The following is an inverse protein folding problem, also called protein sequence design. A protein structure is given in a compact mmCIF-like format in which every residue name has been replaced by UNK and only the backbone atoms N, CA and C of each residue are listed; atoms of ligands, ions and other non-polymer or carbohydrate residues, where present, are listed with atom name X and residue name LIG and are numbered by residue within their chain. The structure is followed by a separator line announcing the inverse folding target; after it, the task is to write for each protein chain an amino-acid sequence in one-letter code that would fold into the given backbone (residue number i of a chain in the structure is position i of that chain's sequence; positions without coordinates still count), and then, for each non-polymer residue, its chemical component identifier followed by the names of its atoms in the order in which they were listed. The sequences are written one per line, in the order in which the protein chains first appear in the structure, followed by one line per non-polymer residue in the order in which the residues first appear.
data_IF_041041246470
#
_entry.id   IF_041041246470
#
_cell.length_a   1.000
_cell.length_b   1.000
_cell.length_c   1.000
_cell.angle_alpha   90.00
_cell.angle_beta   90.00
_cell.angle_gamma   90.00
#
_symmetry.space_group_name_H-M   'P 1'
#
loop_
_entity.id
_entity.type
_entity.pdbx_description
1 polymer ?
#
# COMPACT_ATOMS: atom_id res chain seq x y z
N UNK A 1 -5.27 8.52 6.86
CA UNK A 1 -4.58 7.01 5.20
C UNK A 1 -3.99 6.48 5.80
N UNK A 2 -4.22 5.22 5.92
CA UNK A 2 -3.37 4.03 7.22
C UNK A 2 -3.38 3.09 5.34
N UNK A 3 -2.29 3.41 4.83
CA UNK A 3 -1.37 2.40 3.94
C UNK A 3 -0.44 1.59 4.86
N UNK A 4 -0.90 0.48 4.38
CA UNK A 4 0.12 -0.73 5.28
C UNK A 4 0.12 -1.76 4.28
N UNK A 5 1.50 -0.62 3.55
CA UNK A 5 2.37 -1.28 2.58
C UNK A 5 2.98 -2.86 3.46
N UNK A 6 2.70 -4.18 2.91
CA UNK A 6 3.66 -5.25 3.40
C UNK A 6 5.03 -4.36 3.16
N UNK A 7 5.77 -3.67 3.04
CA UNK A 7 7.26 -2.79 3.13
C UNK A 7 7.03 -2.51 4.71
N UNK A 8 5.90 -2.12 5.33
CA UNK A 8 6.30 -2.12 6.87
C UNK A 8 6.05 -3.64 7.95
N UNK A 9 5.90 -4.55 7.14
CA UNK A 9 5.48 -5.96 7.54
C UNK A 9 7.25 -6.67 7.40
N UNK A 10 7.87 -6.32 6.34
CA UNK A 10 9.17 -7.19 6.19
C UNK A 10 10.14 -6.45 6.79
N UNK A 11 10.12 -5.51 8.02
CA UNK A 11 10.72 -5.12 8.90
C UNK A 11 11.27 -5.89 9.77
N UNK A 12 10.76 -7.29 10.14
CA UNK A 12 10.40 -7.57 11.23
C UNK A 12 11.59 -8.99 11.47
N UNK A 13 11.94 -9.63 10.79
CA UNK A 13 12.74 -10.99 10.87
C UNK A 13 13.85 -11.00 11.85
N UNK A 14 13.20 -10.23 13.34
CA UNK A 14 14.08 -10.69 14.19
C UNK A 14 13.57 -10.58 15.32
N UNK A 15 13.32 -11.97 16.13
CA UNK A 15 12.46 -12.53 16.86
C UNK A 15 11.12 -11.57 17.74
N UNK A 16 10.92 -9.87 17.44
CA UNK A 16 9.88 -9.08 17.87
C UNK A 16 9.24 -8.31 16.42
N UNK A 17 8.18 -8.57 15.70
CA UNK A 17 7.76 -8.57 14.81
C UNK A 17 6.74 -7.36 15.05
N UNK A 18 6.68 -6.34 14.10
CA UNK A 18 5.62 -5.34 13.96
C UNK A 18 4.89 -6.01 12.76
N UNK A 19 3.27 -5.66 12.45
CA UNK A 19 2.63 -5.22 11.49
C UNK A 19 1.52 -3.89 12.14
N UNK A 20 0.60 -3.15 11.35
CA UNK A 20 -0.41 -2.61 11.57
C UNK A 20 -2.06 -3.03 12.12
N UNK A 21 -2.49 -3.25 13.01
CA UNK A 21 -4.15 -3.18 13.12
C UNK A 21 -5.19 -2.80 12.24
N UNK A 22 -6.04 -3.72 12.01
CA UNK A 22 -7.29 -3.60 11.24
C UNK A 22 -8.24 -2.88 12.82
N UNK A 23 -8.77 -1.59 12.59
CA UNK A 23 -9.70 -1.14 13.29
C UNK A 23 -11.25 -1.58 13.70
N UNK A 24 -11.52 -2.08 14.40
CA UNK A 24 -12.47 -2.75 14.78
C UNK A 24 -12.82 -2.39 16.09
N UNK A 25 -14.15 -1.21 16.01
CA UNK A 25 -14.92 -0.66 17.39
C UNK A 25 -15.29 -1.54 18.27
N UNK A 26 -15.27 -2.10 19.66
CA UNK A 26 -15.96 -2.25 20.28
C UNK A 26 -14.87 -1.83 21.94
N UNK A 27 -15.65 -1.11 22.81
CA UNK A 27 -14.47 -1.68 23.98
C UNK A 27 -14.70 -2.18 24.86
N UNK A 28 -13.36 -2.47 25.42
CA UNK A 28 -12.59 -2.35 26.97
C UNK A 28 -11.48 -2.86 27.00
N UNK A 29 -10.84 -1.25 27.67
CA UNK A 29 -9.27 -1.51 28.46
C UNK A 29 -9.16 -2.30 29.53
N UNK A 30 -8.43 -2.98 29.17
CA UNK A 30 -7.93 -3.84 30.42
C UNK A 30 -6.53 -4.14 30.55
N UNK A 31 -6.25 -3.45 31.52
CA UNK A 31 -4.28 -3.29 31.67
C UNK A 31 -3.34 -4.33 32.05
N UNK A 32 -1.85 -4.02 31.69
CA UNK A 32 -0.93 -4.70 32.16
C UNK A 32 -0.33 -6.07 32.76
N UNK A 33 0.13 -7.30 32.08
CA UNK A 33 0.97 -7.83 32.66
C UNK A 33 1.81 -8.81 31.64
N UNK A 34 3.32 -8.66 32.45
CA UNK A 34 4.86 -8.24 31.74
C UNK A 34 5.19 -10.04 30.73
N UNK A 35 5.47 -9.07 29.11
CA UNK A 35 6.40 -9.92 28.42
C UNK A 35 6.36 -9.02 27.30
N UNK A 36 7.33 -8.33 27.39
CA UNK A 36 7.19 -7.19 26.26
C UNK A 36 7.33 -7.24 24.71
N UNK A 37 7.93 -8.35 24.65
CA UNK A 37 7.89 -8.89 23.08
C UNK A 37 6.81 -9.63 22.57
N UNK A 38 5.90 -10.20 23.71
CA UNK A 38 4.40 -10.68 23.36
C UNK A 38 3.64 -10.00 22.71
N UNK A 39 3.43 -8.34 22.96
CA UNK A 39 2.68 -7.56 23.01
C UNK A 39 2.55 -7.13 21.40
N UNK A 40 3.68 -7.22 20.65
CA UNK A 40 4.00 -6.41 19.39
C UNK A 40 3.39 -7.96 18.36
N UNK A 41 3.64 -9.09 19.29
CA UNK A 41 3.04 -10.41 18.61
C UNK A 41 1.70 -10.36 18.52
N UNK A 42 0.86 -10.00 19.19
CA UNK A 42 -0.50 -10.17 19.87
C UNK A 42 -1.73 -9.43 19.16
N UNK A 43 -0.99 -7.71 19.16
CA UNK A 43 -1.37 -6.65 18.13
C UNK A 43 -1.44 -6.83 16.83
N UNK A 44 -0.47 -7.64 16.39
CA UNK A 44 0.17 -7.75 15.27
C UNK A 44 -0.06 -9.30 14.16
N UNK A 45 -0.29 -10.04 14.83
CA UNK A 45 -0.13 -11.54 14.74
C UNK A 45 -1.41 -12.24 15.29
N UNK A 46 -2.57 -11.80 16.23
CA UNK A 46 -3.28 -12.41 16.78
C UNK A 46 -2.75 -14.04 17.44
N UNK A 47 -1.44 -13.67 17.35
CA UNK A 47 -0.55 -14.94 18.28
C UNK A 47 -0.35 -16.07 17.47
N UNK A 48 0.36 -15.62 16.05
CA UNK A 48 1.21 -17.01 15.05
C UNK A 48 2.06 -16.56 15.76
N UNK A 49 2.89 -17.89 15.50
CA UNK A 49 4.33 -18.50 16.05
C UNK A 49 5.26 -17.61 15.40
N UNK A 50 6.72 -17.11 15.47
CA UNK A 50 7.54 -15.96 14.78
C UNK A 50 8.31 -16.52 13.55
N UNK A 51 8.08 -18.31 13.78
CA UNK A 51 9.17 -18.84 12.28
C UNK A 51 7.98 -18.63 10.86
N UNK A 52 6.99 -19.12 11.44
CA UNK A 52 5.67 -18.92 10.39
C UNK A 52 5.57 -17.35 9.73
N UNK A 53 5.59 -16.59 10.55
CA UNK A 53 5.68 -14.92 10.05
C UNK A 53 7.09 -14.93 9.12
N UNK A 54 8.10 -15.49 9.84
CA UNK A 54 9.61 -15.12 9.18
C UNK A 54 9.84 -15.89 7.62
N UNK A 55 8.62 -16.85 7.65
CA UNK A 55 8.67 -17.79 6.22
C UNK A 55 7.77 -17.31 5.20
N UNK A 56 6.28 -16.86 5.52
CA UNK A 56 5.39 -16.40 4.79
C UNK A 56 5.92 -14.92 4.53
N UNK A 57 6.31 -13.97 4.97
CA UNK A 57 7.13 -13.09 4.30
C UNK A 57 8.29 -12.60 3.89
N UNK A 58 9.25 -13.51 3.88
CA UNK A 58 10.11 -13.69 2.94
C UNK A 58 9.57 -14.40 1.85
N UNK A 59 8.83 -15.62 1.54
CA UNK A 59 8.46 -16.28 0.31
C UNK A 59 7.25 -14.89 -0.01
N UNK A 60 6.68 -14.34 0.25
CA UNK A 60 5.97 -13.25 0.06
C UNK A 60 7.03 -11.78 -0.54
N UNK A 61 8.11 -11.56 -0.23
CA UNK A 61 8.76 -10.80 -0.95
C UNK A 61 9.63 -11.17 -2.16
N UNK A 62 9.86 -12.43 -2.01
CA UNK A 62 10.34 -13.36 -3.19
C UNK A 62 9.77 -13.49 -4.13
N UNK A 63 8.53 -13.43 -4.05
CA UNK A 63 6.86 -13.48 -4.86
C UNK A 63 7.22 -11.80 -5.37
N UNK A 64 7.01 -10.85 -5.25
CA UNK A 64 7.07 -9.59 -5.21
C UNK A 64 8.09 -9.21 -6.28
N UNK A 65 9.66 -9.42 -5.59
CA UNK A 65 10.74 -9.72 -6.76
C UNK A 65 10.47 -10.04 -7.81
N UNK A 66 9.61 -10.98 -8.57
CA UNK A 66 9.61 -11.77 -10.14
C UNK A 66 8.62 -11.09 -10.68
N UNK A 67 9.35 -9.87 -11.32
CA UNK A 67 8.54 -9.68 -12.38
C UNK A 67 8.38 -10.65 -13.26
N UNK A 68 6.95 -10.22 -13.73
CA UNK A 68 6.10 -11.23 -14.48
C UNK A 68 5.12 -10.37 -15.23
N UNK A 69 5.19 -11.01 -16.52
CA UNK A 69 4.25 -10.48 -17.68
C UNK A 69 3.71 -8.88 -17.72
N UNK A 70 5.26 -8.17 -17.37
CA UNK A 70 4.74 -6.80 -17.57
C UNK A 70 4.24 -6.14 -16.49
N UNK A 71 3.95 -6.56 -15.11
CA UNK A 71 4.15 -5.91 -14.34
C UNK A 71 5.71 -6.10 -13.73
N UNK A 72 5.91 -4.53 -12.56
CA UNK A 72 7.18 -4.28 -12.20
C UNK A 72 6.80 -4.11 -10.36
N UNK A 73 6.94 -3.96 -9.42
CA UNK A 73 6.52 -3.94 -7.99
C UNK A 73 7.88 -3.59 -7.94
N UNK A 74 8.42 -2.61 -6.55
CA UNK A 74 9.72 -2.00 -6.17
C UNK A 74 9.10 -1.49 -4.76
N UNK A 75 10.02 -2.36 -4.28
CA UNK A 75 9.46 -2.08 -2.63
C UNK A 75 11.04 -1.72 -2.01
N UNK A 76 11.27 -0.32 -1.33
CA UNK A 76 12.63 0.00 -1.12
C UNK A 76 12.69 0.12 0.81
N UNK A 77 13.40 -1.26 1.38
CA UNK A 77 13.45 -0.60 2.62
C UNK A 77 14.73 -0.86 2.85
N UNK A 78 14.97 0.46 3.84
CA UNK A 78 16.32 0.25 4.42
C UNK A 78 16.07 0.84 6.01
N UNK A 79 17.02 0.73 6.93
CA UNK A 79 17.14 1.52 8.23
C UNK A 79 18.43 1.62 7.94
N UNK A 80 18.70 3.53 8.33
CA UNK A 80 19.75 4.32 8.36
C UNK A 80 20.14 4.23 9.70
N UNK A 81 21.12 4.26 10.26
CA UNK A 81 22.05 4.15 11.60
C UNK A 81 22.88 5.36 11.91
N UNK A 82 22.92 6.13 12.88
CA UNK A 82 24.39 6.91 13.16
C UNK A 82 25.60 6.40 12.99
N UNK A 83 26.90 7.18 12.20
CA UNK A 83 27.70 6.20 11.48
C UNK A 83 28.17 5.78 13.24
N UNK A 84 28.06 6.12 14.50
CA UNK A 84 28.90 5.14 15.71
C UNK A 84 28.03 4.07 15.75
N UNK A 85 26.49 3.52 15.21
CA UNK A 85 26.65 2.37 15.37
C UNK A 85 27.18 1.45 14.45
N UNK A 86 27.17 0.32 15.40
CA UNK A 86 27.48 -1.08 14.89
C UNK A 86 26.69 -1.73 14.58
N UNK A 87 26.44 -2.41 13.27
CA UNK A 87 24.94 -2.98 12.75
C UNK A 87 25.42 -4.29 12.82
N UNK A 88 24.25 -5.01 13.66
CA UNK A 88 25.01 -6.52 13.83
C UNK A 88 24.89 -7.66 12.53
N UNK A 89 25.61 -7.88 11.97
CA UNK A 89 26.03 -8.56 11.09
C UNK A 89 24.72 -9.75 10.66
N UNK A 90 23.86 -10.65 11.60
CA UNK A 90 23.64 -11.74 11.27
C UNK A 90 21.80 -11.13 11.05
N UNK A 91 21.77 -10.04 11.51
CA UNK A 91 20.80 -8.99 10.99
C UNK A 91 20.78 -8.48 9.47
N UNK A 92 21.55 -8.19 9.22
CA UNK A 92 22.05 -7.41 8.05
C UNK A 92 21.80 -8.76 6.59
N UNK A 93 22.47 -10.21 7.28
CA UNK A 93 22.51 -11.58 5.99
C UNK A 93 20.90 -11.65 6.27
N UNK A 94 20.77 -11.61 7.17
CA UNK A 94 18.81 -12.40 7.68
C UNK A 94 18.05 -11.22 6.52
N UNK A 95 17.80 -9.87 6.66
CA UNK A 95 17.58 -8.96 6.17
C UNK A 95 17.77 -8.70 4.70
N UNK A 96 18.55 -8.70 4.25
CA UNK A 96 18.98 -8.71 3.15
C UNK A 96 18.80 -10.37 2.24
N UNK A 97 18.92 -11.46 3.06
CA UNK A 97 18.47 -12.99 2.49
C UNK A 97 16.62 -13.02 1.94
N UNK A 98 16.23 -12.10 3.34
CA UNK A 98 14.69 -12.81 3.13
C UNK A 98 13.72 -11.24 2.92
N UNK A 99 13.92 -10.32 2.79
CA UNK A 99 13.29 -9.13 2.04
C UNK A 99 13.63 -8.66 1.40
N UNK A 100 15.31 -8.33 0.82
CA UNK A 100 15.97 -7.29 -0.06
C UNK A 100 16.02 -6.06 0.79
N UNK A 101 16.07 -5.93 2.13
CA UNK A 101 15.98 -4.89 2.83
C UNK A 101 17.47 -4.66 3.58
N UNK A 102 18.16 -3.58 3.95
CA UNK A 102 19.55 -3.60 4.09
C UNK A 102 19.58 -2.55 5.47
N UNK A 103 19.98 -2.65 5.92
CA UNK A 103 20.70 -1.64 6.99
C UNK A 103 22.14 -0.37 6.28
N UNK A 104 22.34 0.74 6.87
CA UNK A 104 23.25 1.15 6.70
C UNK A 104 23.72 1.86 7.53
N UNK A 105 25.13 2.43 7.98
CA UNK A 105 25.42 2.98 9.07
C UNK A 105 25.83 5.00 8.34
N UNK A 106 25.37 5.99 8.49
CA UNK A 106 25.73 7.26 7.88
C UNK A 106 25.95 8.22 8.81
N UNK A 107 27.10 9.36 8.24
CA UNK A 107 26.92 10.32 9.29
C UNK A 107 26.08 11.72 9.19
N UNK A 108 25.01 11.32 9.85
CA UNK A 108 24.01 12.97 9.56
C UNK A 108 24.37 13.74 9.50
N UNK A 109 25.58 14.23 10.32
CA UNK A 109 26.18 15.29 10.27
C UNK A 109 26.63 15.84 8.98
N UNK A 110 26.83 14.78 7.78
CA UNK A 110 27.38 15.54 6.82
C UNK A 110 26.21 15.21 5.92
N UNK A 111 26.09 16.51 5.30
CA UNK A 111 25.14 17.20 3.82
C UNK A 111 25.09 16.06 2.99
N UNK A 112 25.76 15.10 2.89
CA UNK A 112 25.83 13.93 1.85
C UNK A 112 24.80 13.03 1.63
N UNK A 113 24.65 12.70 3.57
CA UNK A 113 24.02 11.75 3.94
C UNK A 113 22.06 11.65 3.05
N UNK A 114 22.02 12.98 3.25
CA UNK A 114 20.47 13.11 2.90
C UNK A 114 20.45 12.46 1.38
N UNK A 115 21.47 13.71 0.42
CA UNK A 115 21.19 12.82 -0.97
C UNK A 115 21.00 11.30 -1.05
N UNK A 116 22.64 10.45 -0.15
CA UNK A 116 22.44 9.17 -0.47
C UNK A 116 20.88 8.37 -0.31
N UNK A 117 20.36 8.90 0.94
CA UNK A 117 18.73 8.50 1.09
C UNK A 117 18.14 8.34 -0.16
N UNK A 118 17.90 9.50 -0.52
CA UNK A 118 16.59 10.20 -1.60
C UNK A 118 17.58 9.39 -2.83
N UNK A 119 19.17 9.29 -3.28
CA UNK A 119 19.58 8.24 -4.51
C UNK A 119 18.73 7.20 -3.93
N UNK A 120 18.99 6.45 -2.86
CA UNK A 120 18.90 5.06 -2.78
C UNK A 120 17.31 4.75 -3.20
N UNK A 121 16.42 5.70 -2.92
CA UNK A 121 15.01 5.70 -3.02
C UNK A 121 14.58 5.81 -4.63
N UNK A 122 15.26 6.95 -4.89
CA UNK A 122 15.05 7.53 -6.36
C UNK A 122 15.50 6.29 -7.40
N UNK A 123 16.60 5.75 -6.98
CA UNK A 123 16.69 4.30 -8.15
C UNK A 123 16.45 3.21 -7.94
N UNK A 124 15.51 3.04 -6.78
CA UNK A 124 14.20 1.78 -6.56
C UNK A 124 13.16 2.11 -7.14
N UNK A 125 13.06 3.27 -7.03
CA UNK A 125 11.57 3.66 -7.58
C UNK A 125 11.40 4.06 -8.99
N UNK A 126 12.62 4.11 -9.74
CA UNK A 126 13.11 4.37 -11.11
C UNK A 126 12.64 5.55 -11.34
N UNK A 127 13.46 6.66 -10.39
CA UNK A 127 13.23 7.91 -10.30
C UNK A 127 11.80 8.65 -10.21
N UNK A 128 10.55 7.60 -9.58
CA UNK A 128 9.40 8.26 -9.55
C UNK A 128 9.42 8.99 -8.07
N UNK A 129 10.14 8.48 -7.03
CA UNK A 129 10.20 8.94 -6.07
C UNK A 129 11.13 9.57 -5.36
N UNK A 130 11.49 10.78 -5.38
CA UNK A 130 12.47 11.69 -4.65
C UNK A 130 12.49 12.61 -3.38
N UNK A 131 13.57 12.99 -2.99
CA UNK A 131 13.42 14.10 -1.95
C UNK A 131 12.54 13.87 -0.65
N UNK A 132 12.82 12.41 -0.16
CA UNK A 132 12.08 12.03 1.28
C UNK A 132 12.80 12.77 2.15
N UNK A 133 13.91 12.98 2.84
CA UNK A 133 14.51 13.41 3.45
C UNK A 133 15.48 15.05 2.75
N UNK A 134 15.77 15.99 4.02
CA UNK A 134 16.62 16.66 4.48
C UNK A 134 17.73 16.71 5.38
N UNK A 135 18.69 17.37 4.49
CA UNK A 135 19.97 17.14 5.77
C UNK A 135 19.65 17.89 6.95
N UNK A 136 18.58 18.94 7.34
CA UNK A 136 18.06 19.04 8.68
C UNK A 136 17.65 18.51 9.21
N UNK A 137 16.06 17.35 8.73
CA UNK A 137 15.35 16.58 9.21
C UNK A 137 16.19 15.33 9.80
N UNK A 138 17.75 14.44 9.12
CA UNK A 138 18.04 13.72 9.65
C UNK A 138 19.12 13.88 10.80
N UNK A 139 19.60 15.62 10.65
CA UNK A 139 20.44 15.96 11.76
C UNK A 139 21.24 15.07 12.87
N UNK A 140 20.16 15.09 13.96
CA UNK A 140 19.98 14.26 15.00
C UNK A 140 19.60 13.01 15.42
N UNK A 141 19.44 12.49 14.18
CA UNK A 141 18.72 11.25 14.29
C UNK A 141 20.20 10.19 14.50
N UNK A 142 18.90 9.27 15.56
CA UNK A 142 19.89 7.99 15.81
C UNK A 142 19.71 6.73 14.85
N UNK A 143 18.05 6.46 14.37
CA UNK A 143 18.19 5.66 13.33
C UNK A 143 16.87 5.91 12.84
N UNK A 144 16.64 5.97 11.44
CA UNK A 144 15.50 6.29 10.48
C UNK A 144 15.14 5.08 9.83
N UNK A 145 13.79 5.07 9.44
CA UNK A 145 13.12 4.31 8.66
C UNK A 145 12.63 4.84 7.93
N UNK A 146 13.27 4.26 6.17
CA UNK A 146 12.73 4.44 4.97
C UNK A 146 12.02 3.41 4.37
N UNK A 147 10.91 3.55 3.59
CA UNK A 147 10.89 3.10 3.23
C UNK A 147 9.69 3.41 1.80
N UNK A 148 9.86 3.15 0.42
CA UNK A 148 9.02 3.70 -0.45
C UNK A 148 8.47 2.01 -1.41
N UNK A 149 7.28 2.40 -2.08
CA UNK A 149 6.49 1.43 -2.91
C UNK A 149 6.37 2.21 -3.89
N UNK A 150 6.50 1.81 -5.35
CA UNK A 150 6.19 1.95 -6.62
C UNK A 150 5.73 0.66 -6.95
N UNK A 151 4.69 1.07 -7.92
CA UNK A 151 3.80 -0.25 -8.52
C UNK A 151 3.73 0.20 -10.15
N UNK A 152 3.60 -0.42 -11.03
CA UNK A 152 3.60 -0.56 -12.55
C UNK A 152 3.21 -1.94 -12.96
N UNK A 153 1.68 -1.74 -13.52
CA UNK A 153 1.26 -2.93 -14.02
C UNK A 153 0.20 -2.30 -14.92
N UNK A 154 0.31 -3.18 -15.94
CA UNK A 154 -0.60 -3.24 -17.21
C UNK A 154 -1.79 -3.93 -17.07
N UNK A 155 -2.97 -3.05 -17.73
CA UNK A 155 -4.35 -3.75 -17.36
C UNK A 155 -4.75 -5.04 -18.62
N UNK A 156 -5.33 -5.96 -18.17
CA UNK A 156 -5.68 -7.61 -19.17
C UNK A 156 -6.33 -6.79 -19.93
N UNK A 157 -7.67 -5.63 -19.80
CA UNK A 157 -8.74 -5.34 -20.75
C UNK A 157 -8.47 -3.78 -20.12
N UNK A 158 -7.38 -2.49 -21.07
CA UNK A 158 -7.33 -1.02 -21.06
C UNK A 158 -8.71 -0.67 -20.94
N UNK A 159 -8.82 0.47 -20.72
CA UNK A 159 -9.66 1.71 -21.66
C UNK A 159 -9.26 2.24 -22.49
N UNK A 160 -10.41 2.81 -23.18
CA UNK A 160 -10.12 3.23 -24.66
C UNK A 160 -9.65 4.81 -24.15
N UNK A 161 -8.30 5.41 -24.54
CA UNK A 161 -8.41 6.85 -24.42
C UNK A 161 -9.48 7.85 -24.70
N UNK A 162 -10.26 7.62 -26.07
CA UNK A 162 -11.26 8.30 -26.86
C UNK A 162 -12.54 8.67 -26.00
N UNK A 163 -13.09 7.62 -25.07
CA UNK A 163 -13.95 7.47 -23.75
C UNK A 163 -13.75 8.18 -22.95
N UNK A 164 -12.09 8.47 -22.44
CA UNK A 164 -11.76 9.10 -20.91
C UNK A 164 -12.47 10.89 -21.41
N UNK A 165 -13.52 11.13 -20.35
CA UNK A 165 -14.16 12.75 -20.28
C UNK A 165 -13.89 13.41 -18.80
N UNK A 166 -14.30 14.00 -19.24
CA UNK A 166 -14.46 15.22 -17.73
C UNK A 166 -15.64 14.67 -17.39
N UNK A 167 -15.82 14.04 -15.91
CA UNK A 167 -17.45 13.71 -15.30
C UNK A 167 -17.48 14.41 -13.76
N UNK A 168 -18.78 14.34 -13.46
CA UNK A 168 -18.78 14.98 -12.27
C UNK A 168 -18.26 14.04 -10.90
N UNK A 169 -17.98 14.68 -9.79
CA UNK A 169 -17.52 13.96 -8.57
C UNK A 169 -17.92 14.42 -7.63
N UNK A 170 -18.46 13.65 -6.50
CA UNK A 170 -18.77 14.80 -5.55
C UNK A 170 -18.00 14.98 -4.08
N UNK A 171 -16.77 15.51 -3.72
CA UNK A 171 -15.79 15.18 -2.73
C UNK A 171 -16.47 15.00 -1.45
N UNK A 172 -15.59 14.89 -0.23
CA UNK A 172 -16.19 14.17 0.46
C UNK A 172 -16.90 15.93 1.70
N UNK A 173 -16.44 17.39 1.24
CA UNK A 173 -16.99 18.78 1.87
C UNK A 173 -18.41 18.64 1.13
N UNK A 174 -19.13 18.00 -0.18
CA UNK A 174 -20.26 18.03 -0.59
C UNK A 174 -19.77 19.04 -2.04
N UNK A 175 -18.75 19.33 -2.47
CA UNK A 175 -18.02 20.33 -3.74
C UNK A 175 -18.41 19.58 -4.43
N UNK A 176 -18.82 19.71 -6.03
CA UNK A 176 -19.12 19.06 -6.94
C UNK A 176 -17.54 19.72 -7.65
N UNK A 177 -16.78 18.87 -8.06
CA UNK A 177 -15.63 18.73 -9.24
C UNK A 177 -15.82 17.96 -10.62
N UNK A 178 -15.42 18.58 -11.67
CA UNK A 178 -14.84 17.78 -13.07
C UNK A 178 -13.75 17.25 -13.85
N UNK A 179 -13.40 16.22 -13.42
CA UNK A 179 -12.28 15.82 -13.29
C UNK A 179 -12.34 14.33 -14.51
N UNK A 180 -11.39 13.83 -15.21
CA UNK A 180 -11.33 12.97 -16.02
C UNK A 180 -11.62 11.94 -15.33
N UNK A 181 -12.47 10.98 -16.45
CA UNK A 181 -13.04 9.29 -15.91
C UNK A 181 -12.62 8.62 -17.11
N UNK A 182 -11.86 7.47 -16.48
CA UNK A 182 -11.55 6.12 -17.43
C UNK A 182 -13.22 5.87 -17.94
N UNK A 183 -13.08 5.07 -19.28
CA UNK A 183 -14.74 4.84 -19.59
C UNK A 183 -14.79 3.53 -20.47
N UNK A 184 -15.23 2.45 -19.97
CA UNK A 184 -15.77 1.31 -20.87
C UNK A 184 -17.25 0.88 -20.76
N UNK A 185 -17.93 0.67 -21.96
CA UNK A 185 -19.81 1.11 -21.70
C UNK A 185 -19.67 -0.78 -22.49
N UNK A 186 -20.72 -1.44 -22.04
CA UNK A 186 -21.22 -2.36 -22.91
C UNK A 186 -19.96 -3.27 -23.08
N UNK A 187 -19.18 -3.47 -21.62
CA UNK A 187 -18.03 -4.63 -21.48
C UNK A 187 -18.11 -5.14 -20.48
N UNK A 188 -17.24 -6.53 -20.56
CA UNK A 188 -17.52 -7.73 -19.35
C UNK A 188 -16.21 -7.02 -18.45
N UNK A 189 -16.61 -6.68 -17.22
CA UNK A 189 -15.37 -6.87 -15.81
C UNK A 189 -15.77 -7.42 -14.60
N UNK A 190 -14.71 -7.41 -13.57
CA UNK A 190 -14.90 -8.47 -12.85
C UNK A 190 -15.94 -7.42 -12.04
N UNK A 191 -17.09 -7.82 -10.98
CA UNK A 191 -17.63 -7.50 -10.01
C UNK A 191 -18.40 -8.41 -8.87
N UNK A 192 -18.61 -7.57 -7.66
CA UNK A 192 -19.61 -7.92 -6.78
C UNK A 192 -20.10 -6.94 -6.06
N UNK A 193 -20.84 -7.30 -5.03
CA UNK A 193 -21.76 -6.40 -3.80
C UNK A 193 -22.24 -7.42 -3.43
N UNK A 194 -22.49 -6.15 -1.96
CA UNK A 194 -23.35 -6.65 -0.90
C UNK A 194 -24.13 -5.90 -0.47
N UNK A 195 -24.10 -5.37 0.84
CA UNK A 195 -25.25 -4.63 1.55
C UNK A 195 -24.65 -3.27 1.28
N UNK A 196 -23.56 -3.11 1.26
CA UNK A 196 -22.88 -1.81 1.41
C UNK A 196 -21.97 -1.54 0.26
N UNK A 197 -21.47 -2.18 -0.64
CA UNK A 197 -20.83 -1.58 -1.69
C UNK A 197 -20.89 -2.55 -2.72
N UNK A 198 -20.67 -1.42 -3.30
CA UNK A 198 -20.40 -2.13 -5.52
C UNK A 198 -18.99 -2.35 -5.58
N UNK A 199 -18.69 -3.17 -5.90
CA UNK A 199 -16.91 -3.95 -5.92
C UNK A 199 -16.79 -3.94 -7.83
N UNK A 200 -15.71 -3.53 -7.89
CA UNK A 200 -15.29 -3.09 -9.55
C UNK A 200 -14.18 -3.97 -9.58
N UNK A 201 -13.69 -4.89 -9.84
CA UNK A 201 -12.32 -6.00 -9.57
C UNK A 201 -11.69 -5.85 -11.86
N UNK A 202 -10.71 -5.02 -11.50
CA UNK A 202 -10.12 -4.80 -12.42
C UNK A 202 -8.77 -5.89 -12.69
N UNK A 203 -8.40 -6.18 -13.71
CA UNK A 203 -7.15 -7.56 -14.15
C UNK A 203 -6.00 -6.87 -14.47
N UNK A 204 -4.76 -7.02 -14.19
CA UNK A 204 -3.85 -6.96 -14.85
C UNK A 204 -3.24 -7.97 -15.41
N UNK A 205 -2.10 -7.45 -16.96
CA UNK A 205 -1.37 -8.80 -17.08
C UNK A 205 -1.26 -9.48 -16.56
N UNK A 206 -0.54 -9.87 -15.82
CA UNK A 206 -0.35 -10.34 -14.66
C UNK A 206 -1.48 -10.44 -13.25
N UNK A 207 -2.24 -11.50 -13.75
CA UNK A 207 -3.19 -11.80 -13.11
C UNK A 207 -3.25 -12.44 -11.84
N UNK A 208 -2.15 -12.40 -10.91
CA UNK A 208 -1.61 -12.27 -9.29
C UNK A 208 -2.15 -11.00 -9.14
N UNK A 209 -1.66 -9.92 -9.41
CA UNK A 209 -2.02 -8.56 -9.05
C UNK A 209 -3.74 -8.19 -9.62
N UNK A 210 -4.13 -7.66 -9.02
CA UNK A 210 -6.03 -6.85 -9.56
C UNK A 210 -5.96 -5.44 -8.68
N UNK A 211 -6.81 -4.57 -9.28
CA UNK A 211 -6.82 -3.26 -8.81
C UNK A 211 -8.66 -3.37 -8.44
N UNK A 212 -8.78 -3.00 -7.36
CA UNK A 212 -9.63 -3.16 -7.00
C UNK A 212 -10.78 -1.98 -6.10
N UNK A 213 -12.07 -1.26 -6.82
CA UNK A 213 -12.43 -0.51 -5.76
C UNK A 213 -13.49 -0.81 -5.23
N UNK A 214 -13.48 -0.49 -4.05
CA UNK A 214 -14.97 -0.46 -3.12
C UNK A 214 -15.63 1.21 -2.89
N UNK A 215 -16.74 0.65 -3.71
CA UNK A 215 -17.84 1.81 -4.28
C UNK A 215 -18.74 1.89 -2.81
N UNK A 216 -19.03 2.92 -1.86
CA UNK A 216 -19.93 2.77 -0.90
C UNK A 216 -21.67 2.55 -1.92
N UNK A 217 -22.29 2.21 -1.68
CA UNK A 217 -24.11 2.29 -2.41
C UNK A 217 -23.99 3.82 -1.77
N UNK A 218 -24.06 4.28 -0.81
CA UNK A 218 -24.08 5.49 -0.33
C UNK A 218 -23.19 6.93 -0.70
N UNK A 219 -23.41 7.77 -1.39
CA UNK A 219 -22.49 8.82 -1.80
C UNK A 219 -21.32 9.70 -0.32
N UNK A 220 -22.12 9.65 -0.06
CA UNK A 220 -21.17 10.10 1.53
C UNK A 220 -21.18 9.24 2.72
N UNK A 221 -20.96 7.75 2.53
CA UNK A 221 -20.77 6.80 3.66
C UNK A 221 -19.58 6.25 3.60
N UNK A 222 -18.64 6.72 3.08
CA UNK A 222 -17.46 5.70 3.37
C UNK A 222 -16.36 5.64 4.31
N UNK A 223 -17.11 6.97 5.45
CA UNK A 223 -16.22 6.69 6.74
C UNK A 223 -17.04 5.34 7.16
N UNK A 224 -18.39 5.51 7.70
CA UNK A 224 -19.20 4.41 7.88
C UNK A 224 -19.22 3.33 7.54
N UNK A 225 -18.96 2.90 5.75
CA UNK A 225 -18.50 1.84 5.21
C UNK A 225 -17.60 1.59 5.70
N UNK A 226 -16.58 1.82 6.02
CA UNK A 226 -15.42 1.87 6.56
C UNK A 226 -15.00 0.93 8.00
N UNK A 227 -15.91 1.92 8.62
CA UNK A 227 -16.29 0.91 10.11
C UNK A 227 -16.82 -0.41 9.81
N UNK A 228 -17.46 -0.82 8.89
CA UNK A 228 -18.07 -2.11 8.58
C UNK A 228 -17.05 -2.98 7.68
N UNK A 229 -16.10 -2.79 7.38
CA UNK A 229 -14.97 -2.95 6.28
C UNK A 229 -14.47 -3.83 7.23
N UNK A 230 -14.47 -5.14 7.65
CA UNK A 230 -13.49 -5.99 8.20
C UNK A 230 -12.64 -7.15 6.80
N UNK A 231 -11.84 -8.02 7.83
CA UNK A 231 -10.70 -8.69 6.65
C UNK A 231 -11.48 -9.96 6.31
N UNK A 232 -13.00 -10.45 6.88
CA UNK A 232 -13.73 -11.37 6.50
C UNK A 232 -14.76 -10.76 5.01
N UNK A 233 -15.04 -9.61 5.20
CA UNK A 233 -16.08 -8.92 4.15
C UNK A 233 -15.44 -8.36 3.39
N UNK A 234 -14.18 -8.20 3.47
CA UNK A 234 -12.70 -7.50 2.24
C UNK A 234 -12.68 -8.88 1.48
N UNK A 235 -12.04 -9.90 2.22
CA UNK A 235 -11.84 -11.15 1.29
C UNK A 235 -12.99 -12.06 0.67
N UNK A 236 -14.49 -12.08 1.17
CA UNK A 236 -15.61 -12.32 0.65
C UNK A 236 -15.93 -11.61 -0.73
N UNK A 237 -15.91 -10.27 -0.32
CA UNK A 237 -15.89 -9.35 -1.59
C UNK A 237 -15.27 -9.83 -2.74
N UNK A 238 -13.58 -9.98 -2.48
CA UNK A 238 -12.82 -10.22 -3.67
C UNK A 238 -13.39 -11.92 -4.09
N UNK A 239 -13.40 -12.79 -3.38
CA UNK A 239 -13.65 -13.97 -3.84
C UNK A 239 -14.98 -14.27 -4.97
N UNK A 240 -16.28 -13.13 -4.25
CA UNK A 240 -17.48 -13.17 -4.96
C UNK A 240 -17.11 -12.93 -6.05
N UNK A 241 -16.17 -11.80 -6.60
CA UNK A 241 -16.11 -11.30 -8.24
C UNK A 241 -16.50 -12.17 -9.26
N UNK A 242 -17.12 -11.60 -9.95
CA UNK A 242 -17.96 -12.43 -10.88
C UNK A 242 -17.71 -11.55 -12.34
N UNK A 243 -17.58 -12.21 -13.74
CA UNK A 243 -17.38 -11.26 -14.70
C UNK A 243 -18.72 -10.87 -15.37
N UNK A 244 -19.11 -9.65 -15.37
CA UNK A 244 -20.30 -9.13 -15.51
C UNK A 244 -20.29 -8.35 -16.48
N UNK A 245 -21.28 -7.87 -17.22
CA UNK A 245 -21.79 -7.24 -18.29
C UNK A 245 -22.26 -5.94 -17.44
N UNK A 246 -21.02 -4.73 -17.95
CA UNK A 246 -21.39 -3.50 -17.16
C UNK A 246 -20.92 -2.33 -17.90
N UNK A 247 -21.44 -1.00 -17.49
CA UNK A 247 -21.18 0.12 -18.00
C UNK A 247 -19.99 0.18 -16.56
N UNK A 248 -18.71 0.90 -16.96
CA UNK A 248 -17.89 0.99 -16.42
C UNK A 248 -17.00 2.62 -16.65
N UNK A 249 -17.19 3.51 -15.45
CA UNK A 249 -16.51 4.53 -15.20
C UNK A 249 -15.52 4.43 -13.84
N UNK A 250 -14.63 4.76 -13.71
CA UNK A 250 -13.70 5.66 -12.41
C UNK A 250 -12.37 6.75 -12.88
N UNK A 251 -12.57 7.49 -12.07
CA UNK A 251 -11.68 8.59 -12.01
C UNK A 251 -10.44 8.18 -12.25
N UNK A 252 -9.24 8.56 -13.11
CA UNK A 252 -8.54 8.94 -13.96
C UNK A 252 -7.82 9.97 -12.59
N UNK A 253 -6.27 9.33 -11.66
CA UNK A 253 -6.02 9.87 -10.84
C UNK A 253 -4.20 9.33 -10.50
N UNK A 254 -3.73 10.38 -10.31
CA UNK A 254 -2.08 10.37 -9.25
C UNK A 254 -2.31 10.90 -8.27
N UNK A 255 -1.87 9.52 -6.96
CA UNK A 255 -1.95 10.11 -5.63
C UNK A 255 -0.51 9.80 -5.63
N UNK A 256 0.52 10.78 -5.30
CA UNK A 256 1.48 10.89 -4.32
C UNK A 256 1.35 10.82 -2.64
N UNK A 257 2.03 10.11 -1.83
CA UNK A 257 1.60 10.19 -0.71
C UNK A 257 2.87 9.97 0.04
N UNK A 258 2.81 10.53 1.36
CA UNK A 258 4.25 10.38 2.34
C UNK A 258 3.77 10.85 3.70
N UNK A 259 4.04 9.54 4.36
CA UNK A 259 2.83 9.51 6.26
C UNK A 259 4.68 9.45 6.65
N UNK A 260 4.22 10.26 7.91
CA UNK A 260 5.99 9.84 9.21
C UNK A 260 5.04 8.83 9.86
N UNK A 261 6.20 7.68 9.46
CA UNK A 261 5.67 6.99 10.46
C UNK A 261 5.88 6.44 11.94
N UNK A 262 6.76 7.39 12.28
CA UNK A 262 6.62 7.54 13.91
C UNK A 262 5.29 8.18 14.39
N UNK A 263 4.79 8.60 14.26
CA UNK A 263 3.43 9.14 14.44
C UNK A 263 2.24 8.33 13.76
N UNK A 264 2.26 7.59 12.62
CA UNK A 264 1.62 6.55 12.58
C UNK A 264 1.30 5.39 13.53
N UNK A 265 3.05 4.96 13.45
CA UNK A 265 3.04 3.63 14.46
C UNK A 265 2.92 4.09 15.72
N UNK A 266 2.85 4.90 15.98
CA UNK A 266 2.34 5.61 17.72
C UNK A 266 1.32 5.40 17.64
N UNK A 267 0.45 5.88 16.92
CA UNK A 267 -0.80 5.73 16.52
C UNK A 267 -1.79 4.59 16.96
N UNK A 268 -0.85 3.52 16.49
CA UNK A 268 -1.02 2.32 16.48
C UNK A 268 -0.90 1.36 17.80
N UNK A 269 -0.41 2.08 18.46
CA UNK A 269 -0.09 1.03 19.96
C UNK A 269 1.66 0.89 20.22
N UNK A 270 2.39 0.97 18.77
CA UNK A 270 3.92 0.59 18.54
C UNK A 270 4.48 2.25 19.16
N UNK A 271 5.20 2.21 20.51
CA UNK A 271 5.63 3.59 21.22
C UNK A 271 6.68 3.17 21.74
N UNK A 272 7.04 1.85 22.23
CA UNK A 272 8.54 2.38 22.81
C UNK A 272 9.31 1.26 21.68
N UNK A 273 9.53 1.37 20.72
CA UNK A 273 11.01 1.33 19.84
C UNK A 273 10.99 2.95 19.41
N UNK A 274 10.51 4.02 19.91
CA UNK A 274 10.66 5.55 19.42
C UNK A 274 11.21 5.90 21.22
N UNK A 275 11.49 5.33 22.23
CA UNK A 275 12.03 5.72 23.25
C UNK A 275 13.27 5.55 23.86
N UNK A 276 13.59 6.12 24.57
CA UNK A 276 14.90 5.10 25.20
C UNK A 276 14.54 3.87 25.93
N UNK A 277 13.74 3.59 25.97
CA UNK A 277 12.95 1.92 26.48
C UNK A 277 13.20 0.56 25.12
N UNK A 278 13.31 1.40 23.97
CA UNK A 278 13.69 0.97 23.15
C UNK A 278 14.68 -0.73 23.37
N UNK A 279 14.45 -1.71 23.15
CA UNK A 279 15.22 -2.81 23.03
C UNK A 279 15.50 -3.06 21.16
N UNK A 280 16.35 -2.63 20.76
CA UNK A 280 16.84 -3.05 19.13
C UNK A 280 17.74 -3.17 19.08
N UNK A 281 18.58 -4.16 20.46
CA UNK A 281 19.75 -4.94 20.23
C UNK A 281 20.14 -5.85 19.13
N UNK A 282 18.90 -6.49 18.43
CA UNK A 282 19.22 -7.49 17.24
C UNK A 282 19.89 -6.52 16.45
N UNK A 283 19.26 -5.30 15.87
CA UNK A 283 19.83 -4.47 14.89
C UNK A 283 20.87 -4.23 15.47
N UNK A 284 21.65 -2.78 16.27
CA UNK A 284 22.88 -2.88 17.13
C UNK A 284 22.44 -2.51 18.51
N UNK A 285 23.53 -2.18 19.08
CA UNK A 285 23.19 -1.97 20.34
C UNK A 285 22.77 -0.53 21.08
N UNK A 286 22.23 0.13 21.89
CA UNK A 286 21.95 0.90 22.61
C UNK A 286 20.86 2.24 21.62
N UNK A 287 20.54 1.86 20.66
CA UNK A 287 19.65 2.69 19.24
C UNK A 287 18.17 2.81 19.47
N UNK A 288 17.67 3.43 19.40
CA UNK A 288 16.23 3.99 19.11
C UNK A 288 15.58 4.33 17.41
N UNK A 289 14.51 3.83 16.95
CA UNK A 289 14.20 4.70 16.15
C UNK A 289 13.78 6.12 16.39
N UNK A 290 14.42 7.42 15.65
CA UNK A 290 14.20 8.52 16.04
C UNK A 290 13.02 8.77 14.89
N UNK A 291 13.13 8.61 13.65
CA UNK A 291 12.10 9.27 12.79
C UNK A 291 11.44 7.83 11.69
N UNK A 292 10.36 7.99 10.58
CA UNK A 292 10.62 7.12 9.29
C UNK A 292 9.50 7.68 8.63
N UNK A 293 9.75 7.37 7.18
CA UNK A 293 9.13 8.03 5.86
C UNK A 293 8.93 7.09 5.33
N UNK A 294 7.91 6.91 5.00
CA UNK A 294 6.92 6.08 3.90
C UNK A 294 6.60 7.11 2.98
N UNK A 295 7.08 6.62 1.27
CA UNK A 295 6.24 7.36 0.43
C UNK A 295 6.06 6.68 -0.44
N UNK A 296 4.94 6.56 -1.24
CA UNK A 296 4.26 5.88 -1.95
C UNK A 296 3.85 6.61 -3.07
N UNK A 297 3.53 6.17 -4.31
CA UNK A 297 3.12 6.73 -5.77
C UNK A 297 1.93 5.68 -6.31
N UNK A 298 0.69 5.84 -6.83
CA UNK A 298 0.02 5.00 -7.78
C UNK A 298 -0.58 6.03 -8.62
N UNK A 299 -0.20 5.61 -9.81
CA UNK A 299 -0.81 6.57 -11.25
C UNK A 299 -2.19 5.84 -11.60
N UNK A 300 -3.21 5.82 -11.47
CA UNK A 300 -4.49 4.97 -12.98
C UNK A 300 -4.58 5.98 -14.04
N UNK A 301 -4.30 5.38 -14.99
CA UNK A 301 -4.67 5.84 -16.14
C UNK A 301 -5.30 4.29 -17.12
N UNK A 302 -5.58 4.88 -18.57
CA UNK A 302 -6.12 4.25 -19.65
C UNK A 302 -5.53 2.87 -19.50
N UNK A 303 -3.73 2.32 -19.88
CA UNK A 303 -3.53 1.40 -19.85
C UNK A 303 -2.55 0.41 -18.74
N UNK A 304 -2.75 1.65 -17.15
CA UNK A 304 -2.31 0.42 -16.12
C UNK A 304 -2.63 1.38 -14.95
N UNK A 305 -1.50 0.67 -14.29
CA UNK A 305 -0.74 1.66 -13.07
C UNK A 305 0.34 1.55 -13.67
N UNK A 306 0.64 3.01 -14.01
CA UNK A 306 1.71 3.58 -14.58
C UNK A 306 2.35 2.83 -15.79
N UNK A 307 1.94 3.35 -16.74
CA UNK A 307 3.06 3.18 -18.19
C UNK A 307 2.85 4.25 -19.05
N UNK A 308 3.55 4.32 -19.66
CA UNK A 308 3.44 5.72 -20.71
C UNK A 308 2.83 5.47 -22.18
N UNK A 309 2.07 6.78 -22.60
CA UNK A 309 1.02 6.85 -23.72
C UNK A 309 1.34 5.60 -25.27
N UNK A 310 0.66 4.76 -25.27
CA UNK A 310 0.61 4.46 -26.77
C UNK A 310 -0.82 4.31 -26.83
N UNK A 311 -1.12 4.45 -28.20
CA UNK A 311 -2.84 4.36 -28.67
C UNK A 311 -2.90 3.23 -29.22
N UNK A 312 -4.36 2.86 -28.70
CA UNK A 312 -4.67 1.42 -29.32
C UNK A 312 -5.72 1.55 -29.36
N UNK A 313 -6.19 0.93 -30.76
CA UNK A 313 -7.57 1.02 -31.24
C UNK A 313 -8.31 -0.27 -31.13
N UNK A 314 -9.09 -0.76 -30.04
CA UNK A 314 -9.81 -1.82 -30.19
C UNK A 314 -11.44 -1.76 -31.08
N UNK A 315 -11.61 -3.09 -31.46
CA UNK A 315 -12.79 -3.53 -32.29
C UNK A 315 -13.51 -3.47 -31.45
N UNK A 316 -14.54 -3.15 -31.24
CA UNK A 316 -16.35 -3.76 -30.33
C UNK A 316 -17.06 -4.80 -30.97
N UNK A 317 -17.43 -5.70 -30.76
CA UNK A 317 -18.23 -6.65 -31.19
C UNK A 317 -19.52 -5.76 -31.39
N UNK A 318 -20.67 -5.59 -32.07
CA UNK A 318 -21.52 -5.19 -32.41
C UNK A 318 -22.82 -6.29 -32.16
N UNK A 319 -22.57 -7.27 -31.24
CA UNK A 319 -23.90 -8.23 -31.00
C UNK A 319 -24.67 -7.37 -30.11
N UNK A 320 -25.95 -7.53 -30.33
CA UNK A 320 -27.09 -7.16 -29.34
C UNK A 320 -26.84 -8.11 -27.69
N UNK A 321 -26.20 -8.23 -26.97
CA UNK A 321 -26.73 -8.53 -25.46
C UNK A 321 -27.73 -7.39 -25.37
N UNK A 322 -29.07 -9.10 -24.56
CA UNK A 322 -30.05 -8.43 -24.15
C UNK A 322 -30.14 -7.83 -23.09
N UNK A 323 -29.48 -8.09 -21.88
CA UNK A 323 -29.25 -7.96 -20.21
C UNK A 323 -28.92 -6.38 -20.35
N UNK A 324 -30.13 -5.35 -19.25
CA UNK A 324 -28.81 -4.10 -19.26
C UNK A 324 -27.76 -3.98 -18.89
N UNK A 325 -26.73 -3.77 -19.23
CA UNK A 325 -25.26 -3.68 -18.00
C UNK A 325 -25.84 -2.84 -16.92
N UNK A 326 -25.18 -3.80 -15.95
CA UNK A 326 -24.70 -2.60 -14.80
C UNK A 326 -24.12 -1.86 -14.62
N UNK A 327 -24.62 -0.76 -13.66
CA UNK A 327 -24.00 0.69 -14.12
C UNK A 327 -23.00 0.04 -12.73
N UNK A 328 -21.53 0.78 -13.09
CA UNK A 328 -20.33 1.20 -11.96
C UNK A 328 -19.85 2.42 -11.96
N UNK A 329 -20.05 3.56 -11.18
CA UNK A 329 -19.43 4.97 -11.72
C UNK A 329 -19.44 5.55 -10.03
N UNK A 330 -17.49 5.69 -10.18
CA UNK A 330 -17.03 5.88 -9.16
C UNK A 330 -16.68 7.37 -9.20
N UNK A 331 -18.45 7.86 -8.67
CA UNK A 331 -18.09 9.25 -8.95
C UNK A 331 -18.92 9.81 -7.87
N UNK A 332 -18.05 9.81 -6.52
CA UNK A 332 -17.59 10.26 -5.26
C UNK A 332 -16.88 8.88 -4.28
N UNK A 333 -16.40 9.49 -2.84
CA UNK A 333 -15.27 8.61 -2.18
C UNK A 333 -15.85 7.14 -1.78
N UNK A 334 -14.05 6.43 -2.41
CA UNK A 334 -13.95 5.30 -2.48
C UNK A 334 -13.17 4.75 -1.94
N UNK A 335 -12.49 3.74 -1.21
CA UNK A 335 -11.42 2.71 -1.38
C UNK A 335 -11.10 2.09 -2.44
N UNK A 336 -9.37 1.96 -2.64
CA UNK A 336 -9.18 1.27 -3.78
C UNK A 336 -7.98 0.33 -2.62
N UNK A 337 -7.78 -0.82 -3.52
CA UNK A 337 -6.86 -1.49 -2.92
C UNK A 337 -5.89 -2.57 -4.57
N UNK A 338 -4.58 -2.25 -4.40
CA UNK A 338 -3.99 -3.16 -4.94
C UNK A 338 -3.96 -4.28 -4.29
N UNK A 339 -4.22 -5.36 -4.78
CA UNK A 339 -4.44 -6.72 -4.55
C UNK A 339 -3.15 -8.00 -5.43
N UNK A 340 -2.46 -8.39 -4.18
CA UNK A 340 -1.69 -9.89 -4.72
C UNK A 340 -2.06 -10.93 -4.51
N UNK A 341 -2.56 -11.87 -4.94
CA UNK A 341 -3.26 -13.39 -4.51
C UNK A 341 -4.16 -12.95 -3.43
N UNK A 342 -4.95 -12.19 -3.23
CA UNK A 342 -6.13 -12.13 -2.31
C UNK A 342 -5.64 -10.88 -0.94
N UNK A 343 -4.24 -10.18 -0.73
CA UNK A 343 -4.02 -9.80 0.07
C UNK A 343 -3.41 -8.31 -0.65
N UNK A 344 -4.16 -7.60 0.63
CA UNK A 344 -4.09 -5.66 0.05
C UNK A 344 -1.91 -5.59 -0.25
N UNK A 345 -1.49 -5.21 -1.04
CA UNK A 345 -0.09 -4.28 -1.24
C UNK A 345 -0.57 -3.00 -0.77
N UNK A 346 -2.02 -2.33 -1.53
CA UNK A 346 -1.81 -0.89 -1.53
C UNK A 346 -2.98 -0.95 -0.86
N UNK A 347 -3.52 0.03 -0.18
CA UNK A 347 -4.81 0.18 -0.20
C UNK A 347 -4.73 1.85 0.33
N UNK A 348 -5.42 2.87 -0.83
CA UNK A 348 -5.76 4.31 -0.51
C UNK A 348 -7.32 4.80 -0.47
N UNK A 349 -7.52 5.91 -0.50
CA UNK A 349 -8.93 6.38 0.12
C UNK A 349 -9.00 7.54 -1.33
N UNK A 350 -10.18 7.92 -2.27
CA UNK A 350 -10.20 8.72 -2.94
C UNK A 350 -11.36 9.56 -2.99
N UNK A 351 -10.59 10.70 -2.70
CA UNK A 351 -11.78 11.68 -2.16
C UNK A 351 -12.09 12.83 -3.29
N UNK A 352 -11.56 12.99 -4.85
CA UNK A 352 -12.06 13.90 -4.91
C UNK A 352 -10.87 15.36 -5.34
#
# INVERSE_FOLDING_TARGET
MNELSPGLIYWCGGRETLAPAGVGQTGEVKWWDNNKGRYLTKALLGGTDSEQFINYYSSLSERLKSNTNGTEISIANRVYLKHTAQINNDYLSHVAENYDAGAESLDFQNPDSAEKINEFIRVSTQGKLDNLVSSDSISDAIALLVNAVYFKGKWDEEFTLDFTSNEEFTTKMDGVKKIPFLKEIMTDRGYSSDDIFQVLTLNYVDSSFKFVVFLPKESNGLNSALEKLDSERFQKLLQQSKRTYMNTEIPKFTIEKELALKSTLQSLGITDIFTDQADLSGIAEGIKISDGTHKSLIEVNEEGTTAAAVTVVKAVPMCLRMDDPVEFKANHPFLFALVRDGHPLFLGVFHG
#
